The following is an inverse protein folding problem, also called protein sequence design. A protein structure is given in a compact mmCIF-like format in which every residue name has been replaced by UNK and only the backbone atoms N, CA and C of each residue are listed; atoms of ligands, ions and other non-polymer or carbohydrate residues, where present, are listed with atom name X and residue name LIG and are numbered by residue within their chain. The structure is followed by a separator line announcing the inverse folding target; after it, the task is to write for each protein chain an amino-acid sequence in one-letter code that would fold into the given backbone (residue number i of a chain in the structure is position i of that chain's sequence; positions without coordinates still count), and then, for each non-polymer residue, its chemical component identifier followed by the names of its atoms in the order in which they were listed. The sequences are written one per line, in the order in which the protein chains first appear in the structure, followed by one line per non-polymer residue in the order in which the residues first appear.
data_IF_523836862683
#
_entry.id   IF_523836862683
#
_cell.length_a   1.000
_cell.length_b   1.000
_cell.length_c   1.000
_cell.angle_alpha   90.00
_cell.angle_beta   90.00
_cell.angle_gamma   90.00
#
_symmetry.space_group_name_H-M   'P 1'
#
loop_
_entity.id
_entity.type
_entity.pdbx_description
1 polymer ?
#
# COMPACT_ATOMS: atom_id res chain seq x y z
N UNK A 1 2.96 13.76 20.16
CA UNK A 1 2.37 12.53 19.99
C UNK A 1 2.50 12.66 18.36
N UNK A 2 3.47 11.73 18.19
CA UNK A 2 3.97 11.32 16.55
C UNK A 2 2.85 9.83 16.42
N UNK A 3 2.07 10.22 15.32
CA UNK A 3 1.66 8.98 15.32
C UNK A 3 1.84 8.31 14.32
N UNK A 4 2.52 7.23 14.23
CA UNK A 4 3.63 6.59 13.96
C UNK A 4 2.52 5.86 12.75
N UNK A 5 2.97 6.41 11.21
CA UNK A 5 2.11 5.57 9.72
C UNK A 5 3.01 4.26 9.48
N UNK A 6 2.47 3.15 9.19
CA UNK A 6 2.90 2.39 9.18
C UNK A 6 2.45 1.63 7.42
N UNK A 7 3.03 1.94 6.41
CA UNK A 7 2.97 1.79 5.43
C UNK A 7 3.65 0.43 4.70
N UNK A 8 2.37 -0.41 4.55
CA UNK A 8 2.35 -2.24 4.16
C UNK A 8 2.51 -2.52 2.83
N UNK A 9 3.19 -3.04 2.73
CA UNK A 9 3.19 -3.71 0.62
C UNK A 9 2.75 -5.12 1.49
N UNK A 10 1.38 -5.60 0.82
CA UNK A 10 1.05 -6.77 1.04
C UNK A 10 1.15 -8.29 -0.26
N UNK A 11 1.88 -7.68 -0.82
CA UNK A 11 2.40 -8.75 -2.01
C UNK A 11 3.43 -9.72 -1.11
N UNK A 12 3.75 -10.82 -2.23
CA UNK A 12 4.75 -11.71 -1.58
C UNK A 12 6.41 -10.97 -1.27
N UNK A 13 7.14 -11.74 -0.68
CA UNK A 13 8.84 -11.11 0.05
C UNK A 13 9.40 -10.77 -1.41
N UNK A 14 9.44 -12.01 -2.95
CA UNK A 14 10.47 -11.54 -3.95
C UNK A 14 9.44 -10.56 -4.64
N UNK A 15 7.94 -10.11 -4.59
CA UNK A 15 7.63 -9.16 -5.48
C UNK A 15 8.09 -7.41 -4.31
N UNK A 16 8.08 -7.80 -3.21
CA UNK A 16 8.42 -6.73 -2.32
C UNK A 16 10.12 -6.29 -2.15
N UNK A 17 10.81 -7.56 -2.94
CA UNK A 17 12.07 -7.01 -2.71
C UNK A 17 12.71 -6.97 -4.22
N UNK A 18 11.46 -7.22 -5.49
CA UNK A 18 12.00 -6.54 -6.57
C UNK A 18 11.83 -4.68 -6.53
N UNK A 19 10.68 -4.57 -6.19
CA UNK A 19 10.03 -3.43 -5.84
C UNK A 19 9.55 -2.64 -4.69
N UNK A 20 9.46 -1.49 -3.97
CA UNK A 20 8.78 -1.46 -2.98
C UNK A 20 8.43 0.44 -2.82
N UNK A 21 8.07 0.62 -2.62
CA UNK A 21 7.91 2.09 -2.13
C UNK A 21 8.89 2.28 -0.66
N UNK A 22 9.64 3.39 -0.89
CA UNK A 22 10.81 3.19 -0.01
C UNK A 22 9.92 3.71 1.86
N UNK A 23 10.59 3.07 2.88
CA UNK A 23 10.49 2.91 4.04
C UNK A 23 8.67 2.47 4.24
N UNK A 24 8.50 1.40 3.31
CA UNK A 24 7.07 0.52 3.75
C UNK A 24 7.82 -0.93 4.26
N UNK A 25 7.14 -1.34 5.05
CA UNK A 25 7.49 -2.58 5.03
C UNK A 25 6.54 -3.78 4.59
N UNK A 26 7.47 -4.93 4.49
CA UNK A 26 6.31 -5.99 3.63
C UNK A 26 5.38 -7.09 4.98
N UNK A 27 4.61 -7.06 5.21
CA UNK A 27 3.40 -8.03 5.40
C UNK A 27 2.72 -9.13 4.41
N UNK A 28 3.22 -10.09 3.82
CA UNK A 28 2.36 -10.72 3.01
C UNK A 28 1.04 -10.80 3.36
N UNK A 29 -0.10 -10.96 2.42
CA UNK A 29 -1.29 -11.06 2.15
C UNK A 29 -1.74 -12.14 3.42
N UNK A 30 -1.58 -13.27 3.20
CA UNK A 30 -1.51 -14.56 4.00
C UNK A 30 -1.16 -14.72 5.52
N UNK A 31 -0.61 -13.51 5.50
CA UNK A 31 0.32 -13.33 6.95
C UNK A 31 -0.46 -11.93 8.03
N UNK A 32 -0.98 -11.45 7.52
CA UNK A 32 -1.73 -10.11 7.88
C UNK A 32 -2.08 -9.80 8.96
N UNK A 33 -3.78 -11.22 8.70
CA UNK A 33 -4.31 -11.68 9.32
C UNK A 33 -3.72 -11.91 11.29
N UNK A 34 -2.43 -12.60 10.77
CA UNK A 34 -1.37 -12.84 12.42
C UNK A 34 -0.74 -11.71 12.95
N UNK A 35 -0.35 -11.01 11.78
CA UNK A 35 0.35 -9.33 11.89
C UNK A 35 -0.44 -8.61 13.24
N UNK A 36 -2.03 -8.89 12.69
CA UNK A 36 -2.86 -7.95 13.46
C UNK A 36 -2.85 -8.05 14.89
N UNK A 37 -2.70 -9.07 15.89
CA UNK A 37 -2.60 -9.35 16.80
C UNK A 37 -1.65 -8.56 17.21
N UNK A 38 -0.64 -8.47 16.81
CA UNK A 38 0.47 -7.44 17.49
C UNK A 38 1.35 -6.06 17.25
N UNK A 39 0.24 -5.77 15.98
CA UNK A 39 0.00 -4.35 15.79
C UNK A 39 -0.86 -3.05 16.59
N UNK A 40 -0.23 -1.92 16.96
CA UNK A 40 -0.86 -1.52 17.72
C UNK A 40 -2.44 -0.31 17.30
N UNK A 41 -3.32 -0.70 17.71
CA UNK A 41 -4.45 0.17 17.12
C UNK A 41 -4.88 1.38 16.91
N UNK A 42 -3.69 2.18 17.49
CA UNK A 42 -4.06 3.84 17.03
C UNK A 42 -3.00 4.25 16.00
N UNK A 43 -2.53 3.25 15.55
CA UNK A 43 -1.34 3.54 14.57
C UNK A 43 -2.32 3.45 13.10
N UNK A 44 -1.30 4.38 12.01
CA UNK A 44 -2.03 5.00 11.01
C UNK A 44 -1.42 3.94 9.90
N UNK A 45 -2.34 2.97 9.38
CA UNK A 45 -1.95 2.12 8.78
C UNK A 45 -2.33 2.21 7.23
N UNK A 46 -1.34 2.46 5.96
CA UNK A 46 -2.03 1.97 4.37
C UNK A 46 -1.23 0.85 4.33
N UNK A 47 -2.44 0.25 3.27
CA UNK A 47 -1.53 -0.74 2.85
C UNK A 47 -1.94 -0.70 0.64
N UNK A 48 -0.98 -1.38 0.69
CA UNK A 48 -0.80 -1.22 -1.08
C UNK A 48 -0.36 -2.72 -1.78
N UNK A 49 -0.72 -2.53 -2.85
CA UNK A 49 0.02 -3.78 -3.58
C UNK A 49 0.90 -3.66 -4.49
N UNK A 50 0.64 -4.35 -5.97
CA UNK A 50 1.12 -4.10 -7.22
C UNK A 50 1.09 -2.60 -8.21
N UNK A 51 -0.92 -2.90 -7.64
CA UNK A 51 -1.16 -2.01 -8.47
C UNK A 51 -3.14 -2.01 -8.80
N UNK A 52 -3.94 -1.27 -9.51
CA UNK A 52 -5.20 -1.39 -9.07
C UNK A 52 -6.02 -2.29 -9.25
N UNK A 53 -5.41 -3.38 -10.13
CA UNK A 53 -5.87 -4.42 -10.50
C UNK A 53 -5.75 -5.68 -9.55
N UNK A 54 -4.65 -5.57 -8.64
CA UNK A 54 -4.44 -5.74 -7.68
C UNK A 54 -5.52 -5.79 -6.30
N UNK A 55 -6.43 -7.25 -6.40
CA UNK A 55 -7.69 -6.86 -4.55
C UNK A 55 -6.96 -7.06 -3.59
N UNK A 56 -6.06 -7.44 -3.41
CA UNK A 56 -4.84 -7.69 -1.76
C UNK A 56 -5.03 -6.91 -1.35
N UNK A 57 -4.74 -5.50 -1.48
CA UNK A 57 -4.26 -3.90 -0.90
C UNK A 57 -6.09 -3.85 -0.24
N UNK A 58 -6.98 -3.87 -0.87
CA UNK A 58 -8.43 -4.03 -0.46
C UNK A 58 -9.13 -5.17 0.69
N UNK A 59 -8.35 -6.31 0.14
CA UNK A 59 -9.00 -7.57 1.04
C UNK A 59 -7.97 -7.26 2.32
N UNK A 60 -6.86 -6.40 2.29
CA UNK A 60 -6.04 -6.35 3.36
C UNK A 60 -6.87 -5.23 4.70
N UNK A 61 -6.94 -3.86 3.79
CA UNK A 61 -8.63 -3.17 4.45
C UNK A 61 -9.08 -3.82 5.29
N UNK A 62 -10.18 -4.75 5.01
CA UNK A 62 -11.00 -5.21 5.55
C UNK A 62 -10.48 -6.32 6.57
N UNK A 63 -9.48 -6.95 6.32
CA UNK A 63 -9.07 -7.70 7.84
C UNK A 63 -8.68 -6.62 9.06
N UNK A 64 -7.79 -5.70 8.45
CA UNK A 64 -7.59 -4.40 9.43
C UNK A 64 -8.92 -4.07 10.09
N UNK A 65 -10.05 -3.55 9.46
CA UNK A 65 -10.72 -3.23 9.86
C UNK A 65 -11.77 -4.10 10.97
N UNK A 66 -11.71 -5.38 9.95
CA UNK A 66 -12.14 -6.55 11.15
C UNK A 66 -11.64 -6.84 12.31
N UNK A 67 -10.40 -6.42 12.23
CA UNK A 67 -9.77 -6.57 13.59
C UNK A 67 -9.47 -5.60 14.32
N UNK A 68 -10.22 -4.56 13.90
CA UNK A 68 -10.56 -3.24 15.02
C UNK A 68 -10.07 -2.03 15.23
N UNK A 69 -8.45 -1.85 13.76
CA UNK A 69 -7.91 -0.70 13.41
C UNK A 69 -9.27 0.63 12.37
N UNK A 70 -8.88 1.63 12.93
CA UNK A 70 -9.87 2.76 12.39
C UNK A 70 -8.76 3.87 11.76
N UNK A 71 -7.72 3.74 11.86
CA UNK A 71 -7.47 4.97 10.92
C UNK A 71 -6.22 3.58 10.15
N UNK A 72 -7.08 3.47 8.98
CA UNK A 72 -7.07 2.50 8.18
C UNK A 72 -6.90 2.97 6.71
N UNK A 73 -6.01 2.84 5.88
CA UNK A 73 -6.40 3.67 4.02
C UNK A 73 -5.33 2.50 3.02
N UNK A 74 -6.28 1.97 2.09
CA UNK A 74 -5.88 1.49 0.71
C UNK A 74 -5.22 2.66 -0.31
N UNK A 75 -4.13 2.27 -0.84
CA UNK A 75 -3.50 2.75 -1.87
C UNK A 75 -3.49 1.71 -3.08
N UNK A 76 -4.34 1.64 -3.98
CA UNK A 76 -5.03 1.43 -4.94
C UNK A 76 -3.69 0.82 -6.02
N UNK A 77 -3.00 2.42 -6.38
CA UNK A 77 -2.27 2.81 -7.64
C UNK A 77 -0.79 1.98 -7.21
N UNK A 78 -0.81 1.20 -5.80
CA UNK A 78 0.35 0.06 -5.43
C UNK A 78 1.79 0.67 -5.99
N UNK A 79 2.46 0.16 -6.17
CA UNK A 79 3.90 0.34 -6.52
C UNK A 79 4.34 0.85 -8.05
N UNK A 80 3.35 0.15 -8.97
CA UNK A 80 3.09 0.71 -9.96
C UNK A 80 2.56 1.54 -10.46
N UNK A 81 1.84 2.71 -10.32
CA UNK A 81 1.79 4.38 -10.13
C UNK A 81 2.54 5.06 -9.46
N UNK A 82 2.75 4.58 -8.34
CA UNK A 82 4.21 5.15 -7.71
C UNK A 82 5.27 5.04 -8.33
N UNK A 83 5.92 4.54 -8.97
CA UNK A 83 6.62 3.83 -10.08
C UNK A 83 6.72 4.85 -11.50
N UNK A 84 5.53 4.67 -12.00
CA UNK A 84 4.77 5.24 -13.17
C UNK A 84 4.85 7.01 -13.12
N UNK A 85 5.04 7.71 -11.98
CA UNK A 85 4.82 9.23 -11.51
C UNK A 85 6.33 9.43 -10.95
N UNK A 86 7.33 8.22 -11.23
CA UNK A 86 9.19 8.91 -10.83
C UNK A 86 9.25 8.87 -9.48
N UNK A 87 8.52 8.42 -8.88
CA UNK A 87 8.45 8.79 -7.36
C UNK A 87 9.77 7.78 -6.92
N UNK A 88 10.71 7.94 -5.62
CA UNK A 88 11.94 6.95 -5.69
C UNK A 88 11.11 5.75 -5.45
N UNK A 89 11.76 4.78 -5.48
CA UNK A 89 11.56 3.22 -5.17
C UNK A 89 12.57 2.27 -4.32
N UNK A 90 12.79 1.32 -3.84
CA UNK A 90 13.90 0.62 -3.43
C UNK A 90 13.62 -0.91 -4.02
N UNK A 91 15.03 -1.42 -4.73
CA UNK A 91 14.89 -2.78 -5.63
C UNK A 91 15.17 -2.45 -6.85
N UNK A 92 14.83 -3.81 -7.72
CA UNK A 92 15.68 -3.53 -9.12
C UNK A 92 14.23 -2.73 -10.51
N UNK A 93 13.17 -3.42 -9.59
CA UNK A 93 11.81 -2.97 -9.94
C UNK A 93 11.66 -3.09 -11.79
N UNK A 94 12.39 -4.05 -12.22
CA UNK A 94 12.13 -4.56 -13.82
C UNK A 94 10.87 -5.88 -13.42
N UNK A 95 10.42 -6.44 -12.81
CA UNK A 95 9.54 -7.53 -12.81
C UNK A 95 8.32 -6.84 -13.62
N UNK A 96 7.71 -7.89 -15.02
CA UNK A 96 6.72 -7.82 -15.41
C UNK A 96 5.54 -7.31 -15.28
N UNK A 97 5.10 -7.38 -13.70
CA UNK A 97 3.31 -6.49 -12.98
C UNK A 97 3.90 -5.43 -12.84
N UNK A 98 4.87 -4.60 -12.73
CA UNK A 98 5.27 -3.32 -13.19
C UNK A 98 5.14 -2.82 -14.38
N UNK A 99 5.00 -3.70 -15.39
CA UNK A 99 4.75 -3.31 -16.90
C UNK A 99 3.50 -2.15 -16.83
N UNK A 100 3.82 -0.79 -17.59
CA UNK A 100 2.07 0.07 -17.86
C UNK A 100 1.03 -0.58 -18.26
N UNK A 101 0.37 -0.29 -17.62
CA UNK A 101 -1.29 -0.37 -18.51
C UNK A 101 -1.80 1.26 -18.37
N UNK A 102 -2.79 0.71 -19.85
CA UNK A 102 -3.75 1.96 -19.97
C UNK A 102 -4.85 2.15 -19.24
N UNK A 103 -5.11 3.04 -18.51
CA UNK A 103 -6.32 3.73 -17.78
C UNK A 103 -6.36 3.14 -16.35
N UNK A 104 -6.19 4.12 -15.29
CA UNK A 104 -7.11 3.88 -14.14
C UNK A 104 -8.44 3.36 -13.97
N UNK A 105 -8.42 2.19 -13.21
CA UNK A 105 -9.68 1.37 -13.40
C UNK A 105 -10.75 2.45 -12.56
N UNK A 106 -12.41 2.89 -12.87
CA UNK A 106 -12.96 2.81 -12.04
C UNK A 106 -12.75 2.88 -10.40
N UNK A 107 -13.28 3.61 -9.27
CA UNK A 107 -12.94 3.00 -7.86
C UNK A 107 -14.23 2.55 -8.12
N UNK A 108 -14.24 1.22 -8.05
CA UNK A 108 -15.34 0.72 -7.60
C UNK A 108 -15.92 -0.19 -6.66
N UNK A 109 -15.49 0.34 -5.33
CA UNK A 109 -15.95 0.19 -3.74
C UNK A 109 -15.52 1.53 -3.29
N UNK A 110 -16.80 2.37 -2.90
CA UNK A 110 -17.23 2.93 -1.93
C UNK A 110 -17.14 2.80 -0.74
N UNK A 111 -16.92 1.38 0.16
CA UNK A 111 -16.57 0.91 1.28
C UNK A 111 -15.60 1.24 2.33
N UNK A 112 -14.43 1.20 1.42
CA UNK A 112 -13.31 1.19 1.82
C UNK A 112 -12.90 2.61 1.61
N UNK A 113 -11.84 3.00 2.59
CA UNK A 113 -11.43 4.32 2.68
C UNK A 113 -10.01 4.23 1.91
N UNK A 114 -9.49 5.01 0.42
CA UNK A 114 -8.67 4.85 -0.18
C UNK A 114 -7.61 6.09 -0.12
N UNK A 115 -6.75 6.27 -0.54
CA UNK A 115 -5.56 7.45 -0.06
C UNK A 115 -5.18 7.48 -1.71
N UNK A 116 -5.54 8.63 -2.36
CA UNK A 116 -4.50 9.11 -3.50
C UNK A 116 -3.16 9.19 -3.35
N UNK A 117 -2.38 9.11 -4.54
CA UNK A 117 -1.11 9.95 -4.97
C UNK A 117 -0.49 10.90 -3.72
N UNK A 118 -1.37 11.39 -4.23
CA UNK A 118 -0.52 12.87 -3.69
C UNK A 118 -0.64 13.16 -2.34
N UNK A 119 -2.06 12.34 -1.73
CA UNK A 119 -2.46 12.58 -0.26
C UNK A 119 -1.10 11.56 0.19
N UNK A 120 -0.83 10.37 0.04
CA UNK A 120 0.64 9.54 -0.11
C UNK A 120 1.63 10.24 0.64
N UNK A 121 1.54 10.98 -0.76
CA UNK A 121 3.06 11.83 -0.37
C UNK A 121 3.09 12.70 0.25
N UNK A 122 2.12 13.25 0.63
CA UNK A 122 1.81 14.31 1.77
C UNK A 122 2.30 13.59 2.86
N UNK A 123 1.19 12.23 3.37
CA UNK A 123 1.49 11.85 4.21
C UNK A 123 3.31 11.40 4.18
N UNK A 124 3.78 10.68 3.41
CA UNK A 124 5.35 10.38 3.48
C UNK A 124 5.88 11.48 3.62
N UNK A 125 5.71 12.68 3.94
CA UNK A 125 6.39 13.76 3.64
C UNK A 125 7.79 14.18 2.22
N UNK A 126 7.03 13.93 0.97
CA UNK A 126 7.44 13.26 0.07
C UNK A 126 7.26 15.28 -0.55
N UNK A 127 8.06 15.69 -0.71
CA UNK A 127 8.41 17.00 -1.25
C UNK A 127 8.07 16.78 -3.04
N UNK A 128 6.95 17.54 -3.82
CA UNK A 128 7.75 17.61 -5.07
C UNK A 128 8.59 18.40 -5.11
N UNK A 129 10.04 17.47 -5.74
CA UNK A 129 10.70 18.34 -6.16
C UNK A 129 10.63 19.47 -7.83
#
# INVERSE_FOLDING_TARGET
MDNKLMLINVLDQESYNDCHIPGSINIPFNKLQEATREMEKDTEIIVYCASYECSASKEAWHILDQAGFTNIWAYEGGVREWKQEGNPTEGVCKAPYLAPKTGKPELTDSSIKTISLEQLKHKLNIRKS
#
